data_IF_839148215578
#
_entry.id   IF_839148215578
#
_cell.length_a   1.000
_cell.length_b   1.000
_cell.length_c   1.000
_cell.angle_alpha   90.00
_cell.angle_beta   90.00
_cell.angle_gamma   90.00
#
_symmetry.space_group_name_H-M   'P 1'
#
loop_
_entity.id
_entity.type
_entity.pdbx_description
1 polymer ?
#
# COMPACT_ATOMS: atom_id res chain seq x y z
N UNK A 1 31.21 61.08 -43.12
CA UNK A 1 29.42 60.51 -42.87
C UNK A 1 28.89 59.59 -42.80
N UNK A 2 28.92 59.33 -44.18
CA UNK A 2 28.08 57.86 -44.78
C UNK A 2 29.39 56.75 -44.20
N UNK A 3 30.16 56.63 -43.85
CA UNK A 3 31.07 55.56 -43.58
C UNK A 3 31.26 55.10 -42.11
N UNK A 4 31.05 56.45 -41.34
CA UNK A 4 31.07 56.31 -40.15
C UNK A 4 29.41 55.96 -39.50
N UNK A 5 28.34 56.46 -40.22
CA UNK A 5 27.52 56.29 -39.35
C UNK A 5 27.04 54.16 -40.27
N UNK A 6 27.73 53.66 -40.92
CA UNK A 6 27.97 52.09 -41.53
C UNK A 6 28.67 51.83 -40.01
N UNK A 7 29.52 52.22 -39.58
CA UNK A 7 30.91 51.85 -38.85
C UNK A 7 29.94 51.70 -36.86
N UNK A 8 29.08 52.74 -36.76
CA UNK A 8 28.45 52.71 -36.11
C UNK A 8 27.39 51.83 -35.93
N UNK A 9 26.66 51.47 -36.77
CA UNK A 9 25.68 50.32 -37.60
C UNK A 9 25.72 49.30 -36.89
N UNK A 10 27.33 48.76 -37.56
CA UNK A 10 28.16 47.92 -37.68
C UNK A 10 28.49 47.40 -35.90
N UNK A 11 28.41 48.27 -35.11
CA UNK A 11 29.03 48.20 -33.74
C UNK A 11 27.53 48.11 -32.65
N UNK A 12 26.87 48.45 -33.27
CA UNK A 12 25.84 47.94 -32.29
C UNK A 12 24.90 46.66 -33.04
N UNK A 13 25.29 46.21 -33.70
CA UNK A 13 24.49 44.86 -34.40
C UNK A 13 24.42 43.74 -33.17
N UNK A 14 26.18 43.18 -32.86
CA UNK A 14 25.86 42.29 -31.98
C UNK A 14 25.53 42.72 -30.20
N UNK A 15 25.00 44.34 -30.42
CA UNK A 15 24.22 44.04 -29.20
C UNK A 15 22.99 44.27 -28.82
N UNK A 16 22.25 44.41 -30.27
CA UNK A 16 20.56 43.97 -30.65
C UNK A 16 20.69 42.61 -31.54
N UNK A 17 21.65 42.23 -31.51
CA UNK A 17 21.76 40.49 -31.21
C UNK A 17 21.53 40.00 -29.83
N UNK A 18 22.29 40.12 -29.25
CA UNK A 18 22.54 39.95 -27.89
C UNK A 18 21.12 40.16 -27.25
N UNK A 19 20.76 41.13 -27.41
CA UNK A 19 19.15 41.99 -26.29
C UNK A 19 17.89 41.07 -27.33
N UNK A 20 17.85 40.99 -28.46
CA UNK A 20 16.67 39.79 -29.18
C UNK A 20 17.17 38.28 -28.24
N UNK A 21 18.23 38.09 -27.99
CA UNK A 21 18.59 36.75 -27.44
C UNK A 21 18.09 36.35 -26.05
N UNK A 22 18.70 37.49 -24.97
CA UNK A 22 18.09 37.85 -23.99
C UNK A 22 16.86 37.76 -23.67
N UNK A 23 16.15 38.50 -24.97
CA UNK A 23 14.44 38.64 -24.71
C UNK A 23 13.42 37.11 -25.21
N UNK A 24 13.99 36.58 -26.02
CA UNK A 24 13.64 35.47 -26.16
C UNK A 24 14.01 34.07 -25.84
N UNK A 25 15.01 34.19 -24.36
CA UNK A 25 15.59 33.46 -23.49
C UNK A 25 14.39 33.63 -22.14
N UNK A 26 14.34 34.76 -22.01
CA UNK A 26 13.18 35.52 -21.09
C UNK A 26 11.69 35.00 -21.41
N UNK A 27 10.85 35.13 -22.76
CA UNK A 27 10.14 34.70 -23.20
C UNK A 27 9.98 33.20 -22.68
N UNK A 28 11.27 31.92 -23.26
CA UNK A 28 10.97 30.81 -23.46
C UNK A 28 11.07 30.57 -21.86
N UNK A 29 11.84 30.95 -20.54
CA UNK A 29 11.72 30.65 -19.23
C UNK A 29 10.23 31.53 -18.66
N UNK A 30 9.26 32.51 -19.25
CA UNK A 30 7.99 32.64 -19.16
C UNK A 30 6.71 31.38 -19.18
N UNK A 31 7.47 31.04 -20.86
CA UNK A 31 6.32 29.86 -21.25
C UNK A 31 7.10 28.63 -20.32
N UNK A 32 8.03 28.03 -19.95
CA UNK A 32 8.54 27.14 -19.11
C UNK A 32 7.59 27.03 -17.60
N UNK A 33 7.54 28.56 -17.06
CA UNK A 33 7.15 29.12 -15.94
C UNK A 33 5.13 28.65 -15.80
N UNK A 34 4.93 29.16 -16.92
CA UNK A 34 3.43 28.90 -17.06
C UNK A 34 3.00 27.12 -17.14
N UNK A 35 4.24 26.69 -17.72
CA UNK A 35 3.50 25.72 -18.01
C UNK A 35 4.10 24.49 -16.76
N UNK A 36 5.02 25.39 -15.65
CA UNK A 36 4.78 24.79 -14.50
C UNK A 36 3.67 24.79 -13.36
N UNK A 37 3.29 26.15 -13.83
CA UNK A 37 2.11 26.45 -12.50
C UNK A 37 0.72 25.51 -13.89
N UNK A 38 0.51 25.14 -14.62
CA UNK A 38 -0.43 24.65 -14.95
C UNK A 38 -0.06 22.93 -14.84
N UNK A 39 0.67 22.14 -14.88
CA UNK A 39 1.10 21.51 -14.10
C UNK A 39 0.37 21.14 -12.74
N UNK A 40 1.01 21.82 -11.69
CA UNK A 40 0.65 22.28 -10.35
C UNK A 40 -0.84 22.57 -10.49
N UNK A 41 -1.59 23.56 -11.16
CA UNK A 41 -2.69 22.80 -11.64
C UNK A 41 -4.00 22.41 -11.69
N UNK A 42 -2.90 21.14 -12.70
CA UNK A 42 -4.00 19.87 -13.09
C UNK A 42 -3.62 19.00 -12.07
N UNK A 43 -2.37 18.91 -11.44
CA UNK A 43 -1.94 18.15 -10.23
C UNK A 43 -3.09 18.48 -9.11
N UNK A 44 -3.86 19.86 -8.83
CA UNK A 44 -5.00 20.28 -7.87
C UNK A 44 -6.09 19.79 -7.94
N UNK A 45 -6.69 19.61 -9.34
CA UNK A 45 -7.41 19.28 -9.87
C UNK A 45 -7.83 17.62 -9.86
N UNK A 46 -6.40 17.41 -9.83
CA UNK A 46 -6.37 15.65 -9.60
C UNK A 46 -6.88 15.13 -8.60
N UNK A 47 -6.01 15.70 -7.61
CA UNK A 47 -6.42 15.63 -6.51
C UNK A 47 -7.82 15.56 -5.60
N UNK A 48 -8.75 16.58 -6.19
CA UNK A 48 -10.31 16.46 -6.09
C UNK A 48 -10.76 15.23 -6.69
N UNK A 49 -10.57 14.25 -7.52
CA UNK A 49 -10.74 12.97 -7.76
C UNK A 49 -10.23 12.06 -6.84
N UNK A 50 -10.34 11.44 -5.41
CA UNK A 50 -9.89 10.13 -5.35
C UNK A 50 -10.72 8.85 -5.37
N UNK A 51 -9.28 8.14 -6.15
CA UNK A 51 -10.55 7.01 -6.91
C UNK A 51 -8.93 5.89 -6.35
N UNK A 52 -10.27 4.51 -6.02
CA UNK A 52 -9.94 3.24 -4.93
C UNK A 52 -8.18 2.95 -5.72
N UNK A 53 -7.37 2.22 -5.03
CA UNK A 53 -6.40 1.91 -5.73
C UNK A 53 -6.12 0.35 -5.80
N UNK A 54 -7.06 -0.58 -5.53
CA UNK A 54 -7.71 -1.79 -5.59
C UNK A 54 -9.12 -1.94 -5.24
N UNK A 55 -9.68 -3.35 -6.41
CA UNK A 55 -11.02 -3.91 -5.91
C UNK A 55 -11.22 -4.40 -4.75
N UNK A 56 -12.39 -3.90 -4.36
CA UNK A 56 -12.86 -4.58 -2.72
C UNK A 56 -14.43 -3.93 -2.24
N UNK A 57 -14.18 -4.12 -1.22
CA UNK A 57 -15.64 -3.47 -0.39
C UNK A 57 -15.05 -2.16 0.18
N UNK A 58 -15.79 -1.32 0.18
CA UNK A 58 -15.50 0.25 0.27
C UNK A 58 -16.20 0.28 2.52
N UNK A 59 -15.97 0.51 3.11
CA UNK A 59 -16.16 1.07 3.95
C UNK A 59 -15.85 2.95 4.27
N UNK A 60 -17.26 3.70 3.95
CA UNK A 60 -16.99 4.89 3.94
C UNK A 60 -17.20 5.36 5.44
N UNK A 61 -16.70 6.48 6.41
CA UNK A 61 -16.58 7.29 7.00
C UNK A 61 -17.02 8.24 6.73
N UNK A 62 -17.44 8.97 5.56
CA UNK A 62 -17.05 10.52 5.21
C UNK A 62 -18.92 10.69 4.57
N UNK A 63 -19.96 11.77 5.02
CA UNK A 63 -20.77 11.89 4.29
C UNK A 63 -21.11 13.17 3.55
N UNK A 64 -21.94 13.69 2.42
CA UNK A 64 -21.42 14.55 1.43
C UNK A 64 -21.68 15.60 2.84
N UNK A 65 -20.94 17.00 2.28
CA UNK A 65 -21.04 17.82 3.08
C UNK A 65 -20.11 18.42 4.40
N UNK A 66 -19.05 17.29 4.76
CA UNK A 66 -18.10 17.04 5.39
C UNK A 66 -17.16 17.69 4.58
N UNK A 67 -16.63 18.77 5.63
CA UNK A 67 -14.94 19.17 5.11
C UNK A 67 -14.24 18.72 6.18
N UNK A 68 -13.04 18.25 4.92
CA UNK A 68 -11.97 17.03 5.22
C UNK A 68 -10.92 18.06 5.18
N UNK A 69 -10.14 17.28 5.65
CA UNK A 69 -8.81 17.59 5.92
C UNK A 69 -7.40 17.04 5.14
N UNK A 70 -6.44 17.50 5.12
CA UNK A 70 -5.32 16.70 4.35
C UNK A 70 -4.79 16.16 5.35
N UNK A 71 -4.26 14.63 4.60
CA UNK A 71 -4.28 13.73 5.20
C UNK A 71 -5.20 12.46 6.41
N UNK A 72 -7.01 13.04 5.96
CA UNK A 72 -7.81 12.48 6.55
C UNK A 72 -8.23 11.50 6.23
N UNK A 73 -8.21 10.08 6.78
CA UNK A 73 -9.11 8.60 6.41
C UNK A 73 -10.34 9.08 5.67
N UNK A 74 -10.87 9.19 4.56
CA UNK A 74 -12.20 8.93 4.25
C UNK A 74 -12.90 7.96 4.27
N UNK A 75 -12.05 6.69 3.67
CA UNK A 75 -12.86 5.17 3.51
C UNK A 75 -11.67 4.58 3.32
N UNK A 76 -12.26 3.46 3.88
CA UNK A 76 -11.27 1.67 3.81
C UNK A 76 -11.43 1.17 2.53
N UNK A 77 -11.18 0.55 1.70
CA UNK A 77 -10.88 -0.05 0.55
C UNK A 77 -9.91 -2.05 1.19
N UNK A 78 -11.24 -2.75 1.26
CA UNK A 78 -10.74 -3.98 2.01
C UNK A 78 -10.75 -4.84 0.82
N UNK A 79 -9.74 -5.46 0.30
CA UNK A 79 -9.65 -6.39 -0.87
C UNK A 79 -9.88 -7.98 -0.08
N UNK A 80 -11.03 -8.75 -0.61
CA UNK A 80 -11.44 -9.64 -0.47
C UNK A 80 -11.26 -11.00 -1.28
N UNK A 81 -10.12 -10.71 -2.23
CA UNK A 81 -9.94 -11.55 -3.39
C UNK A 81 -8.86 -12.01 -2.77
N UNK A 82 -7.80 -11.16 -1.72
CA UNK A 82 -6.95 -11.93 -1.26
C UNK A 82 -6.31 -12.24 0.40
N UNK A 83 -7.65 -12.75 0.63
CA UNK A 83 -7.56 -13.13 1.91
C UNK A 83 -6.89 -14.08 2.58
N UNK A 84 -5.95 -14.22 3.36
CA UNK A 84 -5.71 -15.29 3.97
C UNK A 84 -5.90 -15.67 5.88
N UNK A 85 -5.53 -17.10 5.92
CA UNK A 85 -5.58 -16.97 7.55
C UNK A 85 -3.80 -17.13 7.94
N UNK A 86 -4.07 -16.51 9.24
CA UNK A 86 -2.98 -16.47 10.23
C UNK A 86 -3.89 -17.12 10.85
N UNK A 87 -3.04 -18.73 11.15
CA UNK A 87 -3.62 -19.41 12.22
C UNK A 87 -2.43 -19.90 13.54
N UNK A 88 -2.36 -19.55 14.46
CA UNK A 88 -1.43 -19.61 16.02
C UNK A 88 -1.37 -21.01 16.09
N UNK A 89 -0.61 -22.11 15.48
CA UNK A 89 -0.14 -23.49 16.08
C UNK A 89 0.98 -23.79 17.27
N UNK A 90 0.83 -24.42 17.74
CA UNK A 90 1.52 -24.82 19.34
C UNK A 90 2.89 -25.37 18.80
N UNK A 91 3.93 -25.02 19.34
CA UNK A 91 5.43 -25.39 18.47
C UNK A 91 5.69 -26.80 18.57
N UNK A 92 4.77 -27.42 19.15
CA UNK A 92 4.93 -28.86 18.86
C UNK A 92 4.12 -30.13 17.89
N UNK A 93 2.92 -29.17 17.32
CA UNK A 93 2.13 -29.70 16.11
C UNK A 93 2.90 -28.85 14.91
N UNK A 94 4.13 -28.31 14.89
CA UNK A 94 4.97 -27.84 13.46
C UNK A 94 5.86 -28.63 13.37
N UNK A 95 6.32 -30.11 14.09
CA UNK A 95 7.40 -31.27 13.85
C UNK A 95 6.95 -31.55 12.23
N UNK A 96 6.06 -31.71 11.89
CA UNK A 96 5.55 -32.48 10.32
C UNK A 96 5.00 -31.37 9.32
N UNK A 97 4.54 -30.05 10.05
CA UNK A 97 4.06 -28.89 9.02
C UNK A 97 5.01 -28.90 8.45
N UNK A 98 4.54 -28.44 6.35
CA UNK A 98 5.42 -27.97 5.90
C UNK A 98 4.67 -27.36 4.84
N UNK A 99 5.24 -26.25 4.27
CA UNK A 99 4.94 -25.03 3.27
C UNK A 99 4.14 -25.51 2.14
N UNK A 100 3.27 -25.92 1.17
CA UNK A 100 2.02 -26.51 0.28
C UNK A 100 1.45 -27.24 0.94
N UNK A 101 1.32 -27.91 2.55
CA UNK A 101 0.44 -29.09 2.70
C UNK A 101 -1.09 -28.37 2.47
N UNK A 102 -2.02 -29.10 2.53
CA UNK A 102 -3.43 -28.82 2.52
C UNK A 102 -3.74 -28.60 3.71
N UNK A 103 -4.67 -27.72 3.46
CA UNK A 103 -5.10 -27.22 5.06
C UNK A 103 -6.98 -27.06 4.72
N UNK A 104 -7.98 -27.35 5.11
CA UNK A 104 -9.42 -26.89 5.25
C UNK A 104 -9.81 -26.16 6.61
N UNK A 105 -10.03 -24.95 6.47
CA UNK A 105 -10.58 -23.61 7.45
C UNK A 105 -12.31 -23.74 7.44
N UNK A 106 -12.09 -24.09 8.32
CA UNK A 106 -13.63 -23.97 9.11
C UNK A 106 -14.32 -22.29 9.26
N UNK A 107 -15.04 -21.84 9.01
CA UNK A 107 -15.65 -20.67 9.15
C UNK A 107 -16.60 -20.83 10.01
N UNK A 108 -16.35 -19.89 11.58
CA UNK A 108 -17.65 -19.96 12.34
C UNK A 108 -18.52 -19.77 12.45
N UNK A 109 -18.57 -18.50 11.54
CA UNK A 109 -19.87 -17.52 11.51
C UNK A 109 -20.91 -18.51 10.53
N UNK A 110 -20.51 -19.10 9.53
CA UNK A 110 -21.52 -19.88 8.64
C UNK A 110 -21.52 -21.15 8.41
N UNK A 111 -20.16 -22.22 9.07
CA UNK A 111 -19.68 -23.30 9.52
C UNK A 111 -19.67 -24.07 7.94
N UNK A 112 -19.11 -23.09 6.89
CA UNK A 112 -18.54 -24.01 5.66
C UNK A 112 -17.06 -24.09 5.61
N UNK A 113 -16.78 -24.74 4.81
CA UNK A 113 -15.46 -25.31 4.91
C UNK A 113 -14.88 -25.03 3.76
N UNK A 114 -13.45 -23.82 3.69
CA UNK A 114 -13.11 -23.30 2.55
C UNK A 114 -11.57 -24.28 2.75
N UNK A 115 -10.98 -24.59 0.74
CA UNK A 115 -9.92 -25.24 0.80
C UNK A 115 -8.78 -24.08 1.05
N UNK A 116 -7.49 -24.73 1.58
CA UNK A 116 -6.09 -24.15 1.26
C UNK A 116 -5.05 -24.77 1.20
N UNK A 117 -3.76 -24.16 1.50
CA UNK A 117 -2.80 -24.55 1.69
C UNK A 117 -1.85 -23.84 1.98
N UNK A 118 -0.62 -24.19 3.27
CA UNK A 118 0.13 -23.59 3.96
C UNK A 118 1.37 -22.68 3.06
N UNK A 119 1.07 -21.81 3.34
CA UNK A 119 2.17 -20.80 2.27
C UNK A 119 3.33 -20.81 2.84
N UNK A 120 3.50 -20.16 4.50
CA UNK A 120 4.89 -19.72 5.12
C UNK A 120 4.48 -20.19 6.25
N UNK A 121 5.50 -20.41 7.26
CA UNK A 121 5.62 -20.62 8.72
C UNK A 121 6.44 -19.41 9.42
N UNK A 122 6.34 -18.48 10.32
CA UNK A 122 7.17 -18.13 10.59
C UNK A 122 8.64 -18.18 11.48
N UNK A 123 9.04 -17.83 10.96
CA UNK A 123 10.56 -17.74 11.69
C UNK A 123 10.72 -17.56 13.26
N UNK A 124 9.60 -17.21 13.82
CA UNK A 124 9.70 -16.60 15.24
C UNK A 124 8.17 -16.94 16.10
N UNK A 125 7.92 -17.38 17.19
CA UNK A 125 7.12 -17.36 17.94
C UNK A 125 6.14 -15.82 18.06
N UNK A 126 5.11 -15.84 18.02
CA UNK A 126 4.31 -14.55 18.25
C UNK A 126 4.28 -13.12 19.27
N UNK A 127 4.86 -13.92 20.44
CA UNK A 127 5.79 -12.84 21.21
C UNK A 127 6.53 -12.45 21.02
N UNK A 128 7.53 -12.46 20.04
CA UNK A 128 8.46 -12.11 19.73
C UNK A 128 8.52 -10.94 18.57
N UNK A 129 7.40 -10.67 18.25
CA UNK A 129 6.84 -9.32 17.70
C UNK A 129 5.81 -8.89 17.95
N UNK A 130 5.44 -8.96 19.42
CA UNK A 130 4.89 -8.19 20.25
C UNK A 130 5.39 -6.66 20.61
N UNK A 131 5.10 -5.34 20.76
CA UNK A 131 5.49 -4.19 20.77
C UNK A 131 6.04 -4.37 22.85
N UNK A 132 5.45 -5.30 23.30
CA UNK A 132 5.37 -5.37 24.55
C UNK A 132 5.24 -7.62 24.79
N UNK A 133 6.46 -7.72 24.67
CA UNK A 133 6.74 -9.18 25.07
C UNK A 133 6.90 -9.71 26.91
N UNK A 134 5.99 -10.47 26.87
CA UNK A 134 5.03 -10.87 27.99
C UNK A 134 6.34 -11.20 29.07
N UNK A 135 6.73 -10.38 29.58
CA UNK A 135 8.30 -10.55 30.77
C UNK A 135 7.49 -11.09 32.21
N UNK A 136 8.00 -12.93 32.07
CA UNK A 136 7.78 -13.36 33.36
C UNK A 136 8.72 -12.42 34.86
N UNK A 137 7.99 -11.89 35.65
CA UNK A 137 8.20 -11.00 36.91
C UNK A 137 8.74 -11.73 37.61
N UNK A 138 8.75 -12.69 37.80
CA UNK A 138 8.32 -13.76 39.02
C UNK A 138 9.98 -14.27 39.33
N UNK A 139 11.06 -14.43 38.06
CA UNK A 139 11.83 -15.36 38.36
C UNK A 139 12.07 -16.86 38.29
N UNK A 140 10.75 -17.12 38.07
CA UNK A 140 10.69 -18.59 37.80
C UNK A 140 10.78 -19.29 36.75
N UNK A 141 11.35 -20.04 35.76
CA UNK A 141 11.38 -20.25 34.80
C UNK A 141 10.17 -21.64 34.42
N UNK A 142 9.35 -20.79 34.17
CA UNK A 142 8.18 -21.84 33.80
C UNK A 142 8.08 -22.17 32.03
N UNK A 143 8.09 -23.04 31.95
CA UNK A 143 8.21 -23.85 30.20
C UNK A 143 7.05 -23.67 29.46
N UNK A 144 6.53 -22.45 29.29
CA UNK A 144 5.13 -21.87 28.56
C UNK A 144 5.24 -22.43 26.86
N UNK A 145 4.25 -23.09 26.68
CA UNK A 145 4.62 -23.59 25.01
C UNK A 145 3.89 -22.73 24.25
N UNK A 146 5.09 -22.26 23.55
CA UNK A 146 5.17 -21.07 22.18
C UNK A 146 4.03 -21.22 21.12
N UNK A 147 3.62 -20.27 20.75
CA UNK A 147 2.76 -20.97 19.41
C UNK A 147 3.43 -19.75 18.27
N UNK A 148 3.23 -20.33 17.00
CA UNK A 148 4.57 -19.88 15.57
C UNK A 148 3.21 -19.42 15.39
N UNK A 149 2.54 -18.08 14.44
CA UNK A 149 2.06 -17.81 13.35
C UNK A 149 2.28 -18.57 11.90
N UNK A 150 1.27 -19.18 11.28
CA UNK A 150 1.67 -19.63 9.86
C UNK A 150 0.63 -19.29 9.30
N UNK A 151 0.54 -18.74 8.40
CA UNK A 151 0.14 -18.28 6.88
C UNK A 151 -0.74 -19.22 6.25
N UNK A 152 -1.52 -19.52 5.60
CA UNK A 152 -2.31 -20.16 5.39
C UNK A 152 -3.17 -19.34 3.80
N UNK A 153 -3.28 -19.93 3.42
CA UNK A 153 -3.78 -19.28 1.74
C UNK A 153 -5.09 -20.11 1.36
N UNK A 154 -5.78 -19.33 0.24
CA UNK A 154 -7.05 -20.36 -0.13
C UNK A 154 -7.19 -20.75 -1.31
N UNK A 155 -6.90 -21.14 -1.72
CA UNK A 155 -6.68 -21.91 -3.26
C UNK A 155 -8.13 -21.12 -3.75
N UNK A 156 -7.61 -21.08 -5.38
CA UNK A 156 -8.66 -20.07 -5.86
C UNK A 156 -9.85 -20.61 -6.69
N UNK A 157 -10.74 -19.47 -6.12
CA UNK A 157 -12.02 -19.62 -6.41
C UNK A 157 -12.41 -20.01 -4.94
N UNK A 158 -12.43 -20.61 -3.93
CA UNK A 158 -13.06 -20.96 -2.39
C UNK A 158 -13.87 -19.63 -2.06
N UNK A 159 -13.08 -18.44 -2.06
CA UNK A 159 -13.90 -17.15 -1.30
C UNK A 159 -14.62 -16.70 -2.51
N UNK A 160 -15.07 -16.87 -3.62
CA UNK A 160 -15.81 -15.84 -4.52
C UNK A 160 -17.09 -15.71 -4.42
N UNK A 161 -17.84 -16.28 -2.88
CA UNK A 161 -18.45 -15.65 -2.30
C UNK A 161 -18.68 -14.46 -1.39
N UNK A 162 -17.40 -14.35 -1.22
CA UNK A 162 -16.64 -13.03 -0.59
C UNK A 162 -17.23 -13.07 1.10
N UNK A 163 -17.38 -14.62 1.47
CA UNK A 163 -18.12 -14.80 2.92
C UNK A 163 -17.15 -14.70 3.71
N UNK A 164 -15.87 -15.17 3.52
CA UNK A 164 -14.69 -15.03 4.64
C UNK A 164 -14.62 -13.66 4.55
N UNK A 165 -14.03 -12.87 5.43
CA UNK A 165 -14.02 -11.36 5.46
C UNK A 165 -12.58 -11.49 6.97
N UNK A 166 -11.83 -10.50 6.37
CA UNK A 166 -10.55 -10.01 7.97
C UNK A 166 -10.96 -9.78 8.84
N UNK A 167 -10.58 -10.49 9.79
CA UNK A 167 -11.44 -10.20 11.38
C UNK A 167 -12.30 -11.48 11.62
N UNK A 168 -12.91 -11.99 10.89
CA UNK A 168 -13.54 -13.46 11.00
C UNK A 168 -12.62 -14.53 11.98
N UNK A 169 -13.31 -15.15 12.97
CA UNK A 169 -12.91 -16.82 13.69
C UNK A 169 -12.68 -17.73 12.88
N UNK A 170 -11.85 -18.48 12.42
CA UNK A 170 -11.52 -19.46 11.62
C UNK A 170 -10.86 -20.42 12.67
N UNK A 171 -11.29 -21.61 12.28
CA UNK A 171 -10.64 -23.08 12.24
C UNK A 171 -9.79 -23.75 11.49
N UNK A 172 -8.36 -23.77 11.33
CA UNK A 172 -8.25 -24.55 10.32
C UNK A 172 -7.50 -25.54 10.61
N UNK A 173 -7.23 -26.66 10.43
CA UNK A 173 -7.20 -28.45 10.27
C UNK A 173 -6.30 -28.37 9.00
N UNK A 174 -4.77 -28.56 9.02
CA UNK A 174 -3.53 -29.12 8.28
C UNK A 174 -3.44 -30.40 8.25
N UNK A 175 -3.64 -31.01 7.21
CA UNK A 175 -3.13 -32.27 6.46
C UNK A 175 -2.03 -32.50 6.83
N UNK A 176 -1.24 -33.51 7.66
CA UNK A 176 0.37 -33.39 8.19
C UNK A 176 0.66 -34.70 7.43
N UNK A 177 1.78 -34.68 6.38
CA UNK A 177 2.10 -35.99 5.35
C UNK A 177 3.38 -37.07 6.34
#
# INVERSE_FOLDING_TARGET
MQAEANHQYAETGPQQVSSSKARARAAIADVEEKRALLEQAQLNLGYTKIVAPASGEVNKTVVVGLNVQAGQQLLTVVPLDEVWVTANFKETQLRHMRVGQKADIHIDSNGRTLKGHVDSIAGATGPLFSLLPPENATGNYVKIVQRVPVKIVLDPGENHDRQLRPGMNVVPDVYLQ
#
